data_IF_788679604178
#
_entry.id   IF_788679604178
#
_cell.length_a   1.000
_cell.length_b   1.000
_cell.length_c   1.000
_cell.angle_alpha   90.00
_cell.angle_beta   90.00
_cell.angle_gamma   90.00
#
_symmetry.space_group_name_H-M   'P 1'
#
loop_
_entity.id
_entity.type
_entity.pdbx_description
1 polymer ?
#
# COMPACT_ATOMS: atom_id res chain seq x y z
N UNK A 1 -8.58 8.42 15.62
CA UNK A 1 -9.89 7.48 16.03
C UNK A 1 -9.45 5.94 16.72
N UNK A 2 -10.10 5.52 17.54
CA UNK A 2 -9.49 3.83 18.33
C UNK A 2 -10.08 2.71 17.21
N UNK A 3 -9.06 1.91 17.36
CA UNK A 3 -9.07 0.89 16.14
C UNK A 3 -10.24 0.04 16.48
N UNK A 4 -10.65 -0.20 17.65
CA UNK A 4 -12.02 -0.51 18.45
C UNK A 4 -13.52 -0.16 17.58
N UNK A 5 -13.26 1.17 16.96
CA UNK A 5 -14.64 1.64 16.81
C UNK A 5 -14.28 1.85 15.07
N UNK A 6 -13.25 1.13 14.80
CA UNK A 6 -12.84 0.91 12.67
C UNK A 6 -13.53 0.17 12.45
N UNK A 7 -14.61 0.18 11.27
CA UNK A 7 -14.56 -0.37 10.13
C UNK A 7 -14.22 -0.94 8.81
N UNK A 8 -12.84 -0.96 8.78
CA UNK A 8 -11.94 -0.89 7.61
C UNK A 8 -12.18 -1.95 6.56
N UNK A 9 -12.46 -0.96 5.71
CA UNK A 9 -11.93 -2.22 3.98
C UNK A 9 -10.65 -1.97 3.54
N UNK A 10 -9.75 -2.79 3.64
CA UNK A 10 -8.52 -3.64 3.07
C UNK A 10 -8.15 -3.88 1.35
N UNK A 11 -7.70 -2.76 0.95
CA UNK A 11 -7.32 -3.65 -0.99
C UNK A 11 -6.45 -4.42 -0.81
N UNK A 12 -6.10 -5.34 -1.30
CA UNK A 12 -4.90 -6.32 -1.68
C UNK A 12 -4.99 -7.10 -0.01
N UNK A 13 -5.96 -7.55 0.55
CA UNK A 13 -6.11 -7.82 1.84
C UNK A 13 -5.23 -9.40 2.21
N UNK A 14 -4.82 -10.14 0.84
CA UNK A 14 -4.32 -11.16 1.13
C UNK A 14 -3.51 -11.36 0.57
N UNK A 15 -2.10 -9.96 0.01
CA UNK A 15 -1.12 -9.77 0.30
C UNK A 15 -0.23 -9.67 1.74
N UNK A 16 1.10 -10.05 1.88
CA UNK A 16 1.91 -10.14 2.99
C UNK A 16 1.16 -8.90 4.07
N UNK A 17 1.70 -7.81 3.88
CA UNK A 17 1.38 -6.55 4.57
C UNK A 17 -0.35 -6.48 4.94
N UNK A 18 -0.87 -6.90 3.92
CA UNK A 18 -2.46 -6.82 4.09
C UNK A 18 -3.24 -7.86 5.07
N UNK A 19 -2.33 -8.91 4.46
CA UNK A 19 -2.62 -10.02 5.78
C UNK A 19 -2.36 -9.55 6.95
N UNK A 20 -1.14 -9.19 7.22
CA UNK A 20 -0.74 -9.00 8.78
C UNK A 20 -1.82 -7.50 9.86
N UNK A 21 -1.82 -6.60 8.36
CA UNK A 21 -2.80 -5.84 9.02
C UNK A 21 -4.06 -5.89 8.73
N UNK A 22 -4.33 -6.66 8.44
CA UNK A 22 -6.18 -7.49 9.15
C UNK A 22 -5.97 -8.29 10.25
N UNK A 23 -5.10 -9.06 10.51
CA UNK A 23 -4.54 -9.21 11.62
C UNK A 23 -4.83 -8.41 13.29
N UNK A 24 -3.84 -7.19 12.46
CA UNK A 24 -3.62 -6.54 13.44
C UNK A 24 -4.79 -5.65 14.29
N UNK A 25 -5.17 -5.47 12.86
CA UNK A 25 -6.66 -4.79 13.17
C UNK A 25 -7.80 -5.23 14.00
N UNK A 26 -7.79 -6.53 13.53
CA UNK A 26 -8.50 -7.36 14.32
C UNK A 26 -8.44 -7.41 15.93
N UNK A 27 -6.96 -8.07 16.06
CA UNK A 27 -6.58 -7.97 17.36
C UNK A 27 -6.69 -6.99 18.10
N UNK A 28 -6.88 -5.42 17.87
CA UNK A 28 -6.93 -4.31 18.24
C UNK A 28 -8.82 -3.68 18.33
N UNK A 29 -9.36 -4.85 18.44
CA UNK A 29 -11.13 -4.71 18.34
C UNK A 29 -11.41 -4.04 16.56
N UNK A 30 -11.18 -3.76 15.66
CA UNK A 30 -11.82 -3.72 14.80
C UNK A 30 -12.56 -4.70 14.25
N UNK A 31 -13.44 -3.99 12.90
CA UNK A 31 -13.76 -5.02 11.98
C UNK A 31 -13.53 -4.86 10.58
N UNK A 32 -12.44 -5.85 9.69
CA UNK A 32 -12.31 -5.77 8.51
C UNK A 32 -13.11 -6.39 7.29
N UNK A 33 -12.95 -5.92 6.07
CA UNK A 33 -13.55 -6.12 4.88
C UNK A 33 -12.52 -5.89 4.30
N UNK A 34 -12.01 -7.46 3.87
CA UNK A 34 -10.94 -8.43 3.12
C UNK A 34 -11.16 -7.84 1.28
N UNK A 35 -10.29 -7.05 0.58
CA UNK A 35 -10.45 -6.81 -0.69
C UNK A 35 -9.56 -7.51 -1.21
N UNK A 36 -9.62 -8.34 -2.78
CA UNK A 36 -8.99 -8.94 -3.42
C UNK A 36 -9.58 -9.26 -4.33
N UNK A 37 -8.87 -10.22 -5.45
CA UNK A 37 -9.38 -10.64 -6.95
C UNK A 37 -9.66 -12.40 -6.63
N UNK A 38 -9.16 -13.00 -5.62
CA UNK A 38 -9.44 -14.13 -5.78
C UNK A 38 -10.24 -14.82 -4.09
N UNK A 39 -11.25 -15.19 -4.22
CA UNK A 39 -12.06 -15.94 -3.77
C UNK A 39 -11.67 -16.39 -2.77
N UNK A 40 -11.01 -17.66 -3.31
CA UNK A 40 -10.34 -18.61 -1.85
C UNK A 40 -9.17 -17.96 -1.31
N UNK A 41 -8.39 -17.46 -1.87
CA UNK A 41 -7.35 -16.97 -1.06
C UNK A 41 -8.26 -15.91 0.08
N UNK A 42 -9.44 -15.16 -0.18
CA UNK A 42 -9.78 -14.59 0.97
C UNK A 42 -10.43 -15.07 1.84
N UNK A 43 -11.29 -16.15 1.36
CA UNK A 43 -11.95 -16.77 2.30
C UNK A 43 -10.89 -18.20 3.59
N UNK A 44 -9.99 -18.35 2.51
CA UNK A 44 -9.03 -18.88 3.39
C UNK A 44 -8.10 -18.08 4.49
N UNK A 45 -7.65 -16.54 3.79
CA UNK A 45 -7.47 -16.24 5.20
C UNK A 45 -8.21 -15.29 6.40
N UNK A 46 -9.55 -15.08 5.77
CA UNK A 46 -10.59 -15.05 6.86
C UNK A 46 -10.57 -16.19 7.85
N UNK A 47 -10.90 -17.47 7.56
CA UNK A 47 -10.90 -18.32 8.19
C UNK A 47 -9.46 -18.63 9.10
N UNK A 48 -8.22 -18.11 8.87
CA UNK A 48 -6.81 -17.84 9.22
C UNK A 48 -6.84 -16.78 10.37
N UNK A 49 -7.62 -15.96 9.84
CA UNK A 49 -7.61 -15.07 11.14
C UNK A 49 -9.11 -15.32 12.10
N UNK A 50 -9.68 -15.54 11.73
CA UNK A 50 -10.75 -16.16 12.95
C UNK A 50 -9.98 -17.22 14.02
N UNK A 51 -9.37 -17.91 13.21
CA UNK A 51 -8.55 -18.89 14.60
C UNK A 51 -7.19 -18.14 15.15
N UNK A 52 -6.44 -17.04 13.95
CA UNK A 52 -5.33 -16.71 15.05
C UNK A 52 -6.12 -15.26 16.21
N UNK A 53 -6.39 -14.64 16.18
CA UNK A 53 -7.31 -13.48 16.47
C UNK A 53 -8.62 -14.24 17.48
N UNK A 54 -9.42 -14.88 17.26
CA UNK A 54 -10.43 -15.59 18.07
C UNK A 54 -11.49 -14.40 17.42
N UNK A 55 -11.47 -13.40 16.81
CA UNK A 55 -12.50 -12.47 16.06
C UNK A 55 -13.93 -13.04 15.84
N UNK A 56 -14.95 -12.75 16.00
CA UNK A 56 -16.11 -12.99 15.92
C UNK A 56 -16.46 -13.01 14.46
N UNK A 57 -16.88 -14.25 14.01
CA UNK A 57 -17.44 -14.20 12.39
C UNK A 57 -17.88 -12.83 11.62
N UNK A 58 -18.70 -11.96 12.32
CA UNK A 58 -19.21 -10.67 11.78
C UNK A 58 -18.18 -9.32 12.05
N UNK A 59 -17.21 -9.68 12.39
CA UNK A 59 -16.26 -8.73 12.19
C UNK A 59 -15.31 -8.73 11.07
N UNK A 60 -15.37 -9.88 10.55
CA UNK A 60 -14.78 -10.39 9.05
C UNK A 60 -15.42 -10.84 8.07
N UNK A 61 -15.39 -9.55 6.82
CA UNK A 61 -16.55 -9.45 5.56
C UNK A 61 -15.35 -10.15 4.42
N UNK A 62 -15.54 -10.56 3.61
CA UNK A 62 -14.69 -10.71 2.21
C UNK A 62 -15.15 -9.65 0.92
N UNK A 63 -14.62 -9.39 -0.19
CA UNK A 63 -15.19 -9.19 -1.00
C UNK A 63 -14.07 -8.73 -1.89
N UNK A 64 -14.87 -9.52 -3.77
CA UNK A 64 -13.86 -10.15 -4.83
C UNK A 64 -14.19 -8.57 -5.44
N UNK A 65 -13.18 -7.94 -5.75
CA UNK A 65 -13.25 -6.64 -6.57
C UNK A 65 -11.81 -6.85 -7.36
N UNK A 66 -11.94 -6.66 -9.07
CA UNK A 66 -10.93 -6.16 -9.70
C UNK A 66 -10.24 -4.45 -9.89
N UNK A 67 -9.23 -3.94 -8.70
CA UNK A 67 -9.75 -2.66 -8.94
C UNK A 67 -9.56 -2.09 -10.23
N UNK A 68 -9.15 -2.34 -11.15
CA UNK A 68 -8.57 -1.93 -12.47
C UNK A 68 -10.43 -2.04 -13.26
N UNK A 69 -11.12 -2.26 -12.29
CA UNK A 69 -12.63 -2.30 -13.49
C UNK A 69 -13.57 -1.25 -12.59
N UNK A 70 -14.40 -0.22 -13.44
CA UNK A 70 -14.54 0.95 -13.13
C UNK A 70 -16.04 0.25 -12.37
N UNK A 71 -16.66 -0.86 -13.04
CA UNK A 71 -17.82 -1.26 -12.09
C UNK A 71 -17.72 -2.14 -10.67
N UNK A 72 -16.64 -2.71 -10.47
CA UNK A 72 -16.01 -3.47 -9.55
C UNK A 72 -16.25 -2.26 -8.55
N UNK A 73 -15.52 -1.15 -8.83
CA UNK A 73 -15.08 0.25 -7.82
C UNK A 73 -16.47 0.88 -7.36
N UNK A 74 -17.64 0.83 -8.51
CA UNK A 74 -18.99 0.87 -8.07
C UNK A 74 -19.58 0.26 -7.09
N UNK A 75 -19.36 -1.18 -7.41
CA UNK A 75 -19.74 -2.34 -6.66
C UNK A 75 -19.42 -2.56 -5.01
N UNK A 76 -17.90 -2.57 -4.94
CA UNK A 76 -17.55 -2.47 -3.71
C UNK A 76 -17.62 -1.04 -2.96
N UNK A 77 -17.29 0.21 -3.41
CA UNK A 77 -17.86 1.14 -2.22
C UNK A 77 -19.39 1.26 -2.12
N UNK A 78 -20.25 0.84 -2.71
CA UNK A 78 -21.67 0.56 -2.31
C UNK A 78 -21.67 -0.35 -1.41
N UNK A 79 -21.42 -1.47 -1.15
CA UNK A 79 -21.34 -2.58 -0.46
C UNK A 79 -20.55 -2.52 0.65
N UNK A 80 -19.34 -1.31 0.90
CA UNK A 80 -18.30 -0.78 2.01
C UNK A 80 -19.62 0.20 2.68
N UNK A 81 -20.44 1.00 1.37
CA UNK A 81 -20.85 1.95 2.39
C UNK A 81 -22.47 1.69 2.90
N UNK A 82 -22.59 0.02 3.08
CA UNK A 82 -23.66 -0.42 3.40
C UNK A 82 -23.50 -1.27 4.38
N UNK A 83 -22.20 -1.54 4.42
CA UNK A 83 -21.28 -2.82 5.66
C UNK A 83 -20.95 -1.81 7.22
N UNK A 84 -20.80 -0.14 6.54
CA UNK A 84 -20.96 1.03 7.47
C UNK A 84 -19.23 1.27 7.64
N UNK A 85 -18.49 1.19 6.78
CA UNK A 85 -16.77 1.55 6.37
C UNK A 85 -16.91 3.12 6.82
N UNK A 86 -16.07 2.60 7.82
CA UNK A 86 -15.59 4.23 8.27
C UNK A 86 -13.93 4.31 8.19
N UNK A 87 -13.26 3.52 7.53
CA UNK A 87 -11.50 3.74 7.05
C UNK A 87 -11.28 2.50 6.21
N UNK A 88 -10.82 3.32 5.18
CA UNK A 88 -10.43 2.93 3.73
C UNK A 88 -9.12 2.37 3.85
N UNK A 89 -8.33 1.55 3.60
CA UNK A 89 -7.02 1.42 3.41
C UNK A 89 -6.15 0.75 2.11
N UNK A 90 -6.06 1.68 1.20
CA UNK A 90 -5.30 1.28 -0.07
C UNK A 90 -4.02 0.59 0.17
N UNK A 91 -4.12 -0.53 0.16
CA UNK A 91 -2.49 -1.25 0.09
C UNK A 91 -2.69 -2.21 -0.69
N UNK A 92 -3.58 -2.71 -2.22
CA UNK A 92 -3.49 -2.78 -3.13
C UNK A 92 -2.60 -2.88 -3.91
N UNK A 93 -1.16 -3.34 -4.80
CA UNK A 93 -0.35 -2.80 -5.18
C UNK A 93 0.03 -3.82 -5.94
N UNK A 94 0.74 -3.29 -7.20
CA UNK A 94 1.84 -4.29 -8.09
C UNK A 94 3.34 -3.74 -8.14
N UNK A 95 4.32 -4.56 -7.76
CA UNK A 95 5.83 -4.18 -8.21
C UNK A 95 6.09 -3.84 -9.37
N UNK A 96 6.85 -3.02 -9.58
CA UNK A 96 7.30 -2.63 -10.88
C UNK A 96 9.13 -2.46 -10.61
N UNK A 97 9.73 -3.61 -11.16
CA UNK A 97 11.67 -3.36 -11.11
C UNK A 97 12.07 -3.64 -12.39
N UNK A 98 13.75 -3.28 -12.81
CA UNK A 98 14.07 -3.01 -13.80
C UNK A 98 14.51 -1.88 -14.35
N UNK A 99 15.37 -2.39 -15.09
CA UNK A 99 15.75 -0.63 -15.83
C UNK A 99 13.91 -0.39 -17.06
N UNK A 100 14.09 0.92 -17.48
CA UNK A 100 12.86 1.76 -17.84
C UNK A 100 12.64 0.58 -19.15
N UNK A 101 13.89 1.01 -19.85
CA UNK A 101 13.92 0.17 -21.08
C UNK A 101 13.36 -1.19 -21.61
N UNK A 102 13.87 -2.06 -20.49
CA UNK A 102 13.09 -3.43 -20.14
C UNK A 102 11.94 -3.54 -19.85
N UNK A 103 11.01 -2.89 -19.45
CA UNK A 103 9.56 -2.69 -18.89
C UNK A 103 8.83 -2.45 -20.23
N UNK A 104 7.60 -3.38 -20.29
CA UNK A 104 6.76 -3.05 -21.68
C UNK A 104 5.65 -2.08 -21.33
N UNK A 105 4.89 -1.11 -22.15
CA UNK A 105 3.75 -0.60 -21.56
C UNK A 105 2.88 -1.03 -20.62
N UNK A 106 2.49 -2.34 -20.83
CA UNK A 106 1.70 -3.02 -20.46
C UNK A 106 2.00 -2.95 -18.94
N UNK A 107 2.96 -3.24 -18.57
CA UNK A 107 3.65 -3.57 -17.41
C UNK A 107 3.66 -1.76 -16.45
N UNK A 108 4.07 -0.88 -17.47
CA UNK A 108 4.04 -0.17 -16.87
C UNK A 108 2.08 1.25 -16.60
N UNK A 109 1.66 0.74 -17.51
CA UNK A 109 0.50 0.71 -17.33
C UNK A 109 -0.09 0.39 -15.94
N UNK A 110 -0.03 -1.20 -15.98
CA UNK A 110 -0.65 -1.99 -15.01
C UNK A 110 -0.76 -1.33 -13.65
N UNK A 111 1.00 -1.00 -13.25
CA UNK A 111 1.77 -0.30 -12.38
C UNK A 111 0.74 0.53 -11.92
N UNK A 112 0.91 1.65 -13.01
CA UNK A 112 0.37 3.32 -12.47
C UNK A 112 -1.64 2.80 -12.06
N UNK A 113 -2.07 1.98 -12.93
CA UNK A 113 -3.35 1.65 -13.05
C UNK A 113 -4.11 1.16 -11.19
N UNK A 114 -2.87 0.14 -11.29
CA UNK A 114 -3.38 -0.26 -9.81
C UNK A 114 -2.81 0.51 -8.38
N UNK A 115 -1.12 1.31 -8.21
CA UNK A 115 -0.71 1.43 -7.58
C UNK A 115 -1.17 3.19 -6.96
N UNK A 116 -1.71 3.37 -8.49
CA UNK A 116 -2.28 5.39 -8.18
C UNK A 116 -3.92 5.45 -8.63
N UNK A 117 -3.97 4.89 -10.17
CA UNK A 117 -5.53 5.25 -10.32
C UNK A 117 -6.77 4.74 -9.82
N UNK A 118 -6.38 3.20 -9.20
CA UNK A 118 -7.45 2.97 -8.59
C UNK A 118 -7.71 3.03 -7.33
N UNK A 119 -7.01 3.58 -6.12
CA UNK A 119 -6.45 4.54 -4.96
C UNK A 119 -7.19 5.74 -4.86
N UNK A 120 -7.10 6.50 -6.11
CA UNK A 120 -7.68 7.66 -6.64
C UNK A 120 -9.21 7.46 -6.69
N UNK A 121 -9.83 6.91 -7.88
CA UNK A 121 -11.05 6.32 -8.21
C UNK A 121 -11.82 5.53 -6.73
N UNK A 122 -11.71 4.84 -6.20
CA UNK A 122 -12.31 3.79 -5.05
C UNK A 122 -12.61 5.10 -3.99
N UNK A 123 -11.43 5.98 -3.61
CA UNK A 123 -11.90 6.79 -2.74
C UNK A 123 -13.08 7.44 -3.16
N UNK A 124 -12.75 8.46 -4.49
CA UNK A 124 -13.76 9.08 -5.20
C UNK A 124 -15.23 8.44 -4.99
N UNK A 125 -15.41 7.12 -5.12
CA UNK A 125 -16.88 6.91 -5.27
C UNK A 125 -16.75 6.49 -3.44
N UNK A 126 -16.20 6.29 -2.73
CA UNK A 126 -16.58 5.91 -1.35
C UNK A 126 -16.77 7.09 -0.27
N UNK A 127 -15.65 8.48 -0.71
CA UNK A 127 -15.83 10.02 -0.38
C UNK A 127 -17.19 10.51 0.11
N UNK A 128 -18.27 10.34 -0.67
CA UNK A 128 -19.42 10.55 0.18
C UNK A 128 -20.44 10.05 0.94
N UNK A 129 -20.04 8.93 1.20
CA UNK A 129 -20.16 8.10 2.10
C UNK A 129 -19.37 8.23 3.67
N UNK A 130 -17.71 8.57 3.23
CA UNK A 130 -16.88 8.75 4.64
C UNK A 130 -17.45 10.39 4.91
N UNK A 131 -17.66 11.21 4.58
CA UNK A 131 -18.20 12.34 4.74
C UNK A 131 -19.52 12.47 5.35
N UNK A 132 -19.90 11.50 5.42
CA UNK A 132 -21.44 11.53 6.20
C UNK A 132 -21.21 10.95 7.66
N UNK A 133 -19.87 10.35 8.17
CA UNK A 133 -19.43 9.47 9.14
C UNK A 133 -18.89 10.53 9.97
N UNK A 134 -19.80 10.58 11.65
CA UNK A 134 -19.01 11.43 12.38
C UNK A 134 -17.56 11.54 12.21
N UNK A 135 -16.95 10.41 12.12
CA UNK A 135 -15.35 10.65 11.84
C UNK A 135 -14.62 8.99 11.23
N UNK A 136 -14.14 9.10 10.09
CA UNK A 136 -13.71 8.65 8.95
C UNK A 136 -12.00 8.59 8.86
N UNK A 137 -11.54 7.93 7.78
CA UNK A 137 -10.21 7.85 7.48
C UNK A 137 -10.22 7.48 6.27
N UNK A 138 -8.93 7.95 5.39
CA UNK A 138 -8.47 7.51 4.29
C UNK A 138 -7.04 7.77 4.17
N UNK A 139 -6.33 5.71 4.27
CA UNK A 139 -5.33 5.38 4.75
C UNK A 139 -4.38 4.86 3.26
N UNK A 140 -3.44 5.48 2.91
CA UNK A 140 -2.68 4.99 1.63
C UNK A 140 -1.51 4.11 2.23
N UNK A 141 -1.28 3.11 2.03
CA UNK A 141 -0.23 2.20 1.82
C UNK A 141 1.28 2.21 0.89
N UNK A 142 2.19 3.26 1.00
CA UNK A 142 2.64 3.61 -0.03
C UNK A 142 4.16 2.88 -0.15
N UNK A 143 4.96 3.51 -0.01
CA UNK A 143 6.31 3.23 0.20
C UNK A 143 7.21 4.18 0.75
N UNK A 144 8.79 3.77 1.33
CA UNK A 144 9.81 4.73 1.19
C UNK A 144 9.91 5.47 -0.22
N UNK A 145 10.06 4.33 -1.25
CA UNK A 145 10.19 5.17 -2.43
C UNK A 145 8.68 5.94 -3.10
N UNK A 146 7.89 6.50 -2.42
CA UNK A 146 6.94 7.44 -2.50
C UNK A 146 7.55 9.07 -1.69
N UNK A 147 8.88 9.19 -1.60
CA UNK A 147 9.63 10.15 -1.27
C UNK A 147 11.05 9.61 -1.65
N UNK A 148 11.72 8.67 -2.13
CA UNK A 148 12.87 8.84 -2.53
C UNK A 148 12.80 7.71 -3.86
N UNK A 149 13.69 8.46 -5.37
CA UNK A 149 13.62 7.09 -6.04
C UNK A 149 15.27 6.41 -6.28
N UNK A 150 15.26 5.02 -6.59
CA UNK A 150 15.57 4.41 -6.55
C UNK A 150 16.12 3.76 -8.08
N UNK A 151 17.97 3.72 -8.73
CA UNK A 151 17.58 3.04 -9.74
C UNK A 151 16.86 1.64 -9.54
N UNK A 152 16.20 1.37 -10.90
CA UNK A 152 15.13 0.08 -11.03
C UNK A 152 13.84 0.24 -10.37
N UNK A 153 13.59 1.12 -10.11
CA UNK A 153 12.11 1.81 -9.33
C UNK A 153 11.53 2.23 -10.17
N UNK A 154 12.15 2.97 -11.40
CA UNK A 154 11.37 4.21 -11.62
C UNK A 154 9.67 4.31 -12.10
N UNK A 155 9.08 3.23 -12.61
CA UNK A 155 7.53 3.72 -12.50
C UNK A 155 7.13 3.11 -11.24
N UNK A 156 7.74 2.33 -10.62
CA UNK A 156 7.32 2.03 -8.73
C UNK A 156 7.44 3.20 -8.11
N UNK A 157 8.51 4.20 -8.11
CA UNK A 157 8.44 5.26 -7.55
C UNK A 157 7.57 6.11 -7.89
N UNK A 158 7.58 6.50 -9.23
CA UNK A 158 6.41 7.19 -9.83
C UNK A 158 5.10 7.06 -9.26
N UNK A 159 4.63 5.58 -9.08
CA UNK A 159 3.16 5.81 -8.55
C UNK A 159 3.14 5.68 -7.43
N UNK A 160 4.26 5.85 -6.26
CA UNK A 160 3.92 6.07 -5.11
C UNK A 160 4.33 7.30 -4.49
N UNK A 161 5.15 7.79 -5.26
CA UNK A 161 5.33 9.32 -5.09
C UNK A 161 3.79 10.29 -5.48
N UNK A 162 3.18 9.79 -6.82
CA UNK A 162 1.38 10.03 -7.08
C UNK A 162 0.66 9.84 -6.09
N UNK A 163 1.08 8.56 -5.30
CA UNK A 163 -0.25 8.27 -4.18
C UNK A 163 0.37 9.25 -3.21
N UNK A 164 1.44 9.29 -2.60
CA UNK A 164 1.92 10.59 -1.66
C UNK A 164 0.96 11.83 -1.71
N UNK A 165 1.64 12.57 -2.97
CA UNK A 165 1.07 13.32 -3.18
C UNK A 165 -0.66 13.53 -3.14
N UNK A 166 -1.12 12.96 -3.99
CA UNK A 166 -2.84 12.78 -3.57
C UNK A 166 -2.83 12.54 -2.29
N UNK A 167 -2.62 11.68 -1.03
CA UNK A 167 -2.72 11.78 -0.20
C UNK A 167 -2.49 12.82 0.71
N UNK A 168 -1.34 13.74 0.38
CA UNK A 168 -1.45 14.76 0.76
C UNK A 168 -2.01 16.00 0.29
N UNK A 169 -2.73 16.26 -1.05
CA UNK A 169 -3.27 16.95 -1.43
C UNK A 169 -4.60 16.67 -0.86
N UNK A 170 -5.41 15.52 -0.56
CA UNK A 170 -6.40 15.10 -0.39
C UNK A 170 -6.40 15.63 0.98
N UNK A 171 -5.64 15.55 1.43
CA UNK A 171 -5.62 15.78 3.16
C UNK A 171 -5.87 17.35 3.70
N UNK A 172 -5.51 18.02 2.53
CA UNK A 172 -5.70 19.48 2.33
C UNK A 172 -7.16 20.18 1.86
N UNK A 173 -7.66 19.15 1.00
CA UNK A 173 -8.79 19.61 0.67
C UNK A 173 -9.73 19.30 1.93
N UNK A 174 -9.86 18.27 2.38
CA UNK A 174 -10.79 18.06 3.44
C UNK A 174 -10.26 18.44 4.62
N UNK A 175 -9.43 19.10 4.89
CA UNK A 175 -8.99 19.76 6.36
C UNK A 175 -10.17 19.87 8.04
N UNK A 176 -11.70 20.42 6.90
CA UNK A 176 -12.57 20.88 7.99
C UNK A 176 -13.50 19.88 7.61
N UNK A 177 -13.41 18.30 7.56
CA UNK A 177 -14.40 17.55 7.19
C UNK A 177 -14.04 16.60 8.32
N UNK A 178 -15.16 15.60 8.85
CA UNK A 178 -14.58 14.01 9.65
C UNK A 178 -13.59 13.51 8.87
N UNK A 179 -12.71 13.30 7.65
CA UNK A 179 -11.93 12.40 7.16
C UNK A 179 -10.50 13.02 7.34
N UNK A 180 -9.68 12.11 7.58
CA UNK A 180 -8.71 12.16 7.76
C UNK A 180 -7.40 11.21 6.88
N UNK A 181 -6.86 12.05 6.21
CA UNK A 181 -6.15 11.09 4.90
C UNK A 181 -5.05 11.05 5.77
N UNK A 182 -4.01 10.05 5.66
CA UNK A 182 -3.03 9.39 5.78
C UNK A 182 -2.24 8.76 5.01
N UNK A 183 -0.94 8.78 5.03
CA UNK A 183 0.00 8.01 4.00
C UNK A 183 0.86 7.15 4.90
N UNK A 184 1.19 6.12 5.18
CA UNK A 184 1.92 5.16 5.52
C UNK A 184 3.08 4.84 4.61
N UNK A 185 4.39 5.00 4.67
CA UNK A 185 5.53 4.73 4.45
C UNK A 185 6.59 3.83 4.42
N UNK A 186 6.33 1.81 4.06
CA UNK A 186 7.26 0.80 4.60
C UNK A 186 8.31 1.07 3.85
N UNK A 187 9.77 1.08 4.19
CA UNK A 187 10.57 0.14 3.53
C UNK A 187 10.34 -0.99 3.17
N UNK A 188 11.86 -1.64 2.21
CA UNK A 188 11.45 -2.87 2.11
C UNK A 188 10.55 -3.71 2.95
N UNK A 189 9.61 -4.72 2.13
CA UNK A 189 9.07 -5.79 3.52
C UNK A 189 9.21 -6.83 3.52
N UNK A 190 9.54 -8.23 4.01
CA UNK A 190 9.77 -9.65 3.55
C UNK A 190 8.12 -10.21 3.45
N UNK A 191 7.93 -10.21 1.87
CA UNK A 191 6.76 -10.40 1.64
C UNK A 191 6.85 -11.25 0.10
N UNK A 192 5.47 -12.14 -0.56
CA UNK A 192 5.60 -12.56 -1.59
C UNK A 192 5.49 -11.57 -2.70
N UNK A 193 5.59 -10.10 -2.31
CA UNK A 193 5.75 -9.44 -3.47
C UNK A 193 7.12 -8.96 -3.78
N UNK A 194 8.16 -9.49 -3.13
CA UNK A 194 9.21 -9.36 -3.80
C UNK A 194 9.87 -10.46 -4.67
N UNK A 195 10.30 -9.97 -5.93
CA UNK A 195 10.51 -11.29 -6.92
C UNK A 195 11.66 -11.76 -6.50
N UNK A 196 12.48 -13.19 -6.95
CA UNK A 196 13.56 -13.14 -6.80
C UNK A 196 15.01 -12.16 -7.10
N UNK A 197 14.72 -11.44 -8.06
CA UNK A 197 15.36 -10.38 -8.61
C UNK A 197 15.73 -9.27 -7.90
N UNK A 198 14.24 -8.85 -7.28
CA UNK A 198 14.55 -7.63 -6.06
C UNK A 198 15.25 -8.67 -4.74
N UNK A 199 14.86 -9.25 -4.33
CA UNK A 199 15.63 -9.79 -3.07
C UNK A 199 16.94 -10.00 -2.95
N UNK A 200 17.85 -10.53 -4.51
CA UNK A 200 18.77 -10.37 -4.75
C UNK A 200 19.54 -9.02 -5.24
N UNK A 201 18.85 -7.99 -5.09
CA UNK A 201 18.96 -6.51 -5.63
C UNK A 201 19.25 -6.19 -4.21
N UNK A 202 18.44 -6.61 -3.49
CA UNK A 202 18.29 -5.70 -1.64
C UNK A 202 19.47 -6.64 -1.09
N UNK A 203 20.05 -7.91 -1.29
CA UNK A 203 20.83 -8.12 -0.51
C UNK A 203 22.22 -7.70 -0.76
N UNK A 204 22.27 -7.47 -2.60
CA UNK A 204 23.59 -6.94 -2.81
C UNK A 204 23.99 -5.35 -2.47
N UNK A 205 22.82 -4.30 -2.31
CA UNK A 205 22.55 -3.47 -2.22
C UNK A 205 23.23 -2.70 -0.82
N UNK A 206 22.73 -4.18 0.37
CA UNK A 206 22.20 -3.71 1.25
C UNK A 206 21.13 -3.22 2.13
N UNK A 207 19.89 -3.40 1.31
CA UNK A 207 18.85 -2.81 1.91
C UNK A 207 17.99 -3.71 3.22
N UNK A 208 17.73 -3.03 3.92
CA UNK A 208 16.94 -3.38 4.79
C UNK A 208 15.68 -3.63 4.65
N UNK A 209 14.98 -4.73 5.40
CA UNK A 209 13.71 -5.01 4.69
C UNK A 209 13.33 -5.39 6.82
N UNK A 210 11.56 -5.19 6.45
CA UNK A 210 10.59 -5.01 7.74
C UNK A 210 10.28 -6.89 7.97
N UNK A 211 9.52 -6.83 8.72
CA UNK A 211 8.45 -7.77 8.35
C UNK A 211 7.26 -7.17 8.55
N UNK A 212 5.80 -7.81 7.80
CA UNK A 212 4.91 -7.27 7.62
C UNK A 212 4.32 -6.95 9.23
N UNK A 213 4.47 -7.33 10.07
CA UNK A 213 3.62 -7.54 11.22
C UNK A 213 4.07 -6.08 11.66
N UNK A 214 5.33 -5.76 11.68
CA UNK A 214 6.00 -4.56 11.88
C UNK A 214 4.84 -3.52 11.42
N UNK A 215 5.06 -3.61 9.89
CA UNK A 215 4.37 -2.63 9.41
C UNK A 215 2.99 -2.55 9.63
N UNK A 216 2.37 -3.41 10.14
CA UNK A 216 1.09 -3.96 10.40
C UNK A 216 0.72 -2.74 11.91
N UNK A 217 2.00 -2.83 12.91
CA UNK A 217 1.82 -2.24 14.09
C UNK A 217 1.80 -0.18 13.63
N UNK A 218 2.43 -0.34 12.91
CA UNK A 218 2.89 0.98 12.59
C UNK A 218 1.29 1.44 11.78
N UNK A 219 0.71 0.52 10.81
CA UNK A 219 -0.28 1.23 9.98
C UNK A 219 -1.72 0.90 11.38
N UNK A 220 -1.59 0.62 12.29
CA UNK A 220 -2.65 0.56 13.61
C UNK A 220 -2.33 1.55 14.36
N UNK A 221 -0.74 1.54 14.84
CA UNK A 221 -0.95 3.47 15.32
C UNK A 221 -1.10 4.56 14.60
N UNK A 222 -0.86 4.43 13.63
CA UNK A 222 -0.92 5.52 12.48
C UNK A 222 -2.47 6.00 12.82
N UNK A 223 -3.25 5.09 12.31
CA UNK A 223 -4.67 5.12 12.17
C UNK A 223 -5.03 5.83 14.03
N UNK A 224 -4.61 4.91 14.73
CA UNK A 224 -4.95 5.63 16.18
C UNK A 224 -4.64 7.29 16.33
N UNK A 225 -3.15 7.53 15.74
CA UNK A 225 -2.76 8.69 16.43
C UNK A 225 -3.56 10.05 15.55
N UNK A 226 -4.08 9.74 14.01
CA UNK A 226 -4.80 10.71 13.23
C UNK A 226 -3.11 11.50 12.24
N UNK A 227 -2.16 11.31 13.03
CA UNK A 227 -1.17 11.44 12.72
C UNK A 227 -1.14 11.32 10.41
N UNK A 228 -0.65 12.58 9.70
CA UNK A 228 -0.70 12.48 8.35
C UNK A 228 0.42 11.25 7.55
N UNK A 229 1.10 11.46 7.85
CA UNK A 229 2.26 10.38 7.30
C UNK A 229 2.64 10.12 8.44
N UNK A 230 3.61 8.81 8.36
CA UNK A 230 4.19 7.90 9.01
C UNK A 230 5.13 7.23 7.80
N UNK A 231 6.71 7.50 8.09
CA UNK A 231 7.69 6.34 7.20
C UNK A 231 8.34 5.31 8.52
N UNK A 232 8.15 4.18 7.96
CA UNK A 232 8.62 3.06 8.85
C UNK A 232 10.24 2.94 8.39
N UNK A 233 10.65 2.77 10.17
CA UNK A 233 12.64 2.09 10.12
C UNK A 233 13.04 3.86 9.29
N UNK A 234 14.34 2.92 10.31
CA UNK A 234 15.59 4.59 10.34
C UNK A 234 16.94 3.47 9.46
N UNK A 235 17.50 4.23 8.21
CA UNK A 235 17.90 6.03 8.61
C UNK A 235 16.19 6.34 6.95
N UNK A 236 15.20 6.09 7.25
CA UNK A 236 14.72 6.18 5.73
C UNK A 236 13.74 7.38 5.83
N UNK A 237 12.85 7.13 7.03
CA UNK A 237 12.87 8.58 7.53
C UNK A 237 13.17 10.07 7.43
N UNK A 238 14.87 10.06 8.16
CA UNK A 238 15.66 11.30 7.43
C UNK A 238 16.34 11.44 6.25
N UNK A 239 16.11 10.24 5.30
CA UNK A 239 16.91 10.03 3.77
C UNK A 239 15.44 10.83 2.93
N UNK A 240 14.16 10.27 3.33
CA UNK A 240 13.07 10.82 2.72
C UNK A 240 12.57 12.59 2.90
N UNK A 241 12.96 13.04 4.43
CA UNK A 241 13.20 14.46 4.33
C UNK A 241 14.20 15.34 3.79
N UNK A 242 15.36 14.71 3.73
CA UNK A 242 16.59 15.45 3.13
C UNK A 242 16.40 14.97 1.60
N UNK A 243 15.89 14.13 1.07
CA UNK A 243 15.53 14.28 -0.77
C UNK A 243 14.43 15.22 -0.53
N UNK A 244 13.40 15.50 -0.24
CA UNK A 244 12.72 16.60 -0.24
C UNK A 244 13.07 18.25 -0.13
N UNK A 245 14.40 18.33 0.38
CA UNK A 245 14.71 19.36 0.20
C UNK A 245 16.21 19.79 -0.17
N UNK A 246 16.76 18.74 -0.68
CA UNK A 246 17.68 18.60 -1.73
C UNK A 246 18.47 17.26 -1.98
N UNK A 247 17.39 17.07 -3.34
CA UNK A 247 17.26 15.62 -3.79
C UNK A 247 18.65 15.58 -4.58
N UNK A 248 19.53 16.60 -5.06
CA UNK A 248 20.59 16.21 -5.81
C UNK A 248 21.57 16.12 -5.06
N UNK A 249 21.74 16.07 -3.40
CA UNK A 249 22.92 15.44 -2.20
C UNK A 249 22.62 14.13 -2.29
N UNK A 250 21.45 13.50 -2.73
CA UNK A 250 21.68 11.82 -2.69
C UNK A 250 22.01 11.27 -4.01
N UNK A 251 21.94 11.99 -4.91
CA UNK A 251 22.32 11.16 -6.21
C UNK A 251 23.93 10.56 -6.49
N UNK A 252 24.75 10.87 -5.37
CA UNK A 252 25.98 10.18 -5.25
C UNK A 252 25.95 8.84 -4.38
N UNK A 253 25.07 8.73 -3.93
CA UNK A 253 24.78 7.83 -2.94
C UNK A 253 24.23 6.06 -3.69
N UNK A 254 23.73 7.10 -4.95
CA UNK A 254 22.73 5.56 -5.26
C UNK A 254 23.72 4.94 -6.41
N UNK A 255 25.25 5.42 -6.66
CA UNK A 255 25.73 4.95 -8.01
C UNK A 255 26.33 3.40 -7.05
N UNK A 256 26.15 2.51 -6.02
CA UNK A 256 26.04 1.41 -6.38
C UNK A 256 25.01 0.79 -6.74
N UNK A 257 23.66 0.89 -6.53
CA UNK A 257 22.57 0.62 -6.95
C UNK A 257 22.43 1.26 -8.65
N UNK A 258 23.03 1.91 -9.28
CA UNK A 258 23.02 1.94 -10.46
C UNK A 258 24.34 0.82 -11.11
N UNK A 259 25.23 0.90 -10.56
CA UNK A 259 26.21 -0.61 -11.06
C UNK A 259 25.25 -1.84 -10.87
N UNK A 260 24.60 -2.29 -10.40
CA UNK A 260 24.11 -3.29 -9.89
C UNK A 260 22.98 -3.78 -10.69
N UNK A 261 21.94 -2.81 -10.71
CA UNK A 261 21.44 -2.59 -11.98
C UNK A 261 21.56 -2.60 -13.28
N UNK A 262 22.65 -2.48 -13.95
CA UNK A 262 23.38 -2.64 -15.15
C UNK A 262 24.21 -4.02 -15.23
N UNK A 263 24.49 -4.32 -14.26
CA UNK A 263 25.23 -5.64 -14.06
C UNK A 263 24.24 -6.85 -14.57
N UNK A 264 23.26 -6.76 -14.18
CA UNK A 264 22.08 -7.83 -13.70
C UNK A 264 21.02 -7.73 -14.88
N UNK A 265 21.06 -6.78 -15.95
CA UNK A 265 20.77 -6.36 -17.23
C UNK A 265 20.85 -6.87 -18.52
N UNK A 266 21.91 -8.10 -18.65
CA UNK A 266 22.28 -8.88 -18.95
C UNK A 266 21.61 -10.33 -19.23
N UNK A 267 20.57 -9.91 -18.85
CA UNK A 267 19.61 -11.46 -18.71
C UNK A 267 18.58 -11.92 -19.80
N UNK A 268 18.70 -11.65 -20.76
CA UNK A 268 17.63 -11.87 -21.94
C UNK A 268 16.34 -12.27 -21.17
N UNK A 269 15.62 -11.56 -21.18
CA UNK A 269 14.12 -12.70 -21.32
C UNK A 269 14.16 -13.61 -22.22
N UNK A 270 14.09 -15.09 -21.79
CA UNK A 270 13.62 -16.25 -22.07
C UNK A 270 12.05 -16.40 -22.89
N UNK A 271 11.85 -15.60 -24.39
CA UNK A 271 10.75 -16.08 -24.75
C UNK A 271 10.24 -17.06 -24.49
N UNK A 272 9.07 -17.58 -23.78
CA UNK A 272 8.67 -18.76 -24.02
C UNK A 272 7.47 -18.68 -24.56
N UNK A 273 8.06 -19.48 -26.22
CA UNK A 273 6.67 -19.87 -27.39
C UNK A 273 5.85 -20.30 -26.69
#
# INVERSE_FOLDING_TARGET
MKAANARVVITGAAGGIGAASAEALLKSGAAVMLVGRSASRLEELASQLGRSTGAHPARVACRVADLTQPKDLDSLSAQAAVWGCNVLVHNAGLPSFGRLQDQTPEQITAALQTNLLAPMLLTRCLLPHLLAEPASQVMCVGSALGAIGLPGYSVYSASKFGLRGFAQALRRELAETPVTVQYLGPRATKTSFNSEAVEAYNRATGTASDRPEQVAAELVALLESGAGERFVGFPEKFAARLNGLAPALLDGSFKRHSRHLQATGHVRPVLSS
#
